data_IF_227133295637
#
_entry.id   IF_227133295637
#
_cell.length_a   1.000
_cell.length_b   1.000
_cell.length_c   1.000
_cell.angle_alpha   90.00
_cell.angle_beta   90.00
_cell.angle_gamma   90.00
#
_symmetry.space_group_name_H-M   'P 1'
#
loop_
_entity.id
_entity.type
_entity.pdbx_description
1 polymer ?
#
# COMPACT_ATOMS: atom_id res chain seq x y z
N UNK A 1 14.48 31.56 13.00
CA UNK A 1 13.32 30.90 12.40
C UNK A 1 14.52 30.43 11.88
N UNK A 2 14.85 29.06 12.16
CA UNK A 2 15.81 27.85 11.75
C UNK A 2 14.49 27.01 11.65
N UNK A 3 15.22 25.89 10.44
CA UNK A 3 14.51 24.73 9.89
C UNK A 3 15.17 23.42 10.51
N UNK A 4 14.50 22.38 10.97
CA UNK A 4 14.88 21.18 11.26
C UNK A 4 14.24 20.00 10.44
N UNK A 5 14.71 18.95 10.57
CA UNK A 5 14.27 17.77 10.44
C UNK A 5 14.59 16.83 11.04
N UNK A 6 13.25 15.98 11.80
CA UNK A 6 13.72 14.79 12.41
C UNK A 6 13.20 13.87 11.69
N UNK A 7 14.38 12.48 12.20
CA UNK A 7 14.44 11.46 11.26
C UNK A 7 13.24 10.47 11.51
N UNK A 8 13.54 10.32 13.04
CA UNK A 8 12.40 9.42 13.94
C UNK A 8 11.12 9.50 13.88
N UNK A 9 10.50 11.18 13.52
CA UNK A 9 9.45 11.77 13.41
C UNK A 9 9.07 11.50 11.70
N UNK A 10 9.67 11.59 10.50
CA UNK A 10 10.14 12.19 9.85
C UNK A 10 9.18 12.71 9.22
N UNK A 11 9.54 14.03 9.82
CA UNK A 11 8.86 15.59 9.59
C UNK A 11 10.19 16.57 10.02
N UNK A 12 9.60 17.81 9.36
CA UNK A 12 9.97 19.04 9.19
C UNK A 12 9.13 20.06 10.36
N UNK A 13 10.39 20.63 11.14
CA UNK A 13 10.04 21.37 12.26
C UNK A 13 10.77 22.99 12.19
N UNK A 14 9.88 23.95 12.37
CA UNK A 14 10.26 25.18 12.92
C UNK A 14 9.84 25.77 14.35
N UNK A 15 11.71 26.73 14.68
CA UNK A 15 12.08 27.19 15.60
C UNK A 15 11.33 28.17 17.06
N UNK A 16 10.55 28.84 15.50
CA UNK A 16 9.73 29.80 15.69
C UNK A 16 7.65 29.34 16.31
N UNK A 17 7.80 28.11 15.93
CA UNK A 17 6.20 27.25 15.62
C UNK A 17 6.09 26.22 16.40
N UNK A 18 7.30 25.36 16.47
CA UNK A 18 7.47 23.90 16.81
C UNK A 18 8.03 23.91 17.87
N UNK A 19 7.73 23.15 19.14
CA UNK A 19 8.84 22.42 20.09
C UNK A 19 9.55 21.19 19.29
N UNK A 20 11.05 21.74 18.88
CA UNK A 20 11.61 20.51 18.19
C UNK A 20 12.09 19.76 18.41
N UNK A 21 12.41 18.65 18.00
CA UNK A 21 12.75 16.63 18.66
C UNK A 21 14.55 17.10 18.94
N UNK A 22 14.68 16.31 20.30
CA UNK A 22 15.79 16.31 19.97
C UNK A 22 17.02 15.36 19.15
N UNK A 23 16.41 14.36 18.35
CA UNK A 23 16.67 14.02 17.32
C UNK A 23 16.97 15.03 15.96
N UNK A 24 16.13 16.20 15.62
CA UNK A 24 16.25 16.88 14.57
C UNK A 24 17.52 17.39 14.37
N UNK A 25 17.69 17.50 13.03
CA UNK A 25 19.05 18.04 12.52
C UNK A 25 18.44 19.41 11.77
N UNK A 26 19.38 20.62 12.33
CA UNK A 26 18.99 21.82 12.08
C UNK A 26 19.49 21.60 10.45
N UNK A 27 18.60 22.38 9.43
CA UNK A 27 18.68 22.57 8.35
C UNK A 27 19.14 23.86 7.77
N UNK A 28 19.65 24.31 6.77
CA UNK A 28 20.18 25.40 6.12
C UNK A 28 19.14 25.49 5.25
N UNK A 29 18.47 27.03 4.94
CA UNK A 29 17.03 27.40 4.12
C UNK A 29 17.32 26.80 2.78
N UNK A 30 17.95 26.33 2.35
CA UNK A 30 18.12 25.49 0.90
C UNK A 30 17.85 24.41 0.94
N UNK A 31 18.58 23.71 1.92
CA UNK A 31 18.20 22.24 2.37
C UNK A 31 16.41 22.27 2.20
N UNK A 32 16.24 22.97 3.08
CA UNK A 32 14.67 23.13 3.57
C UNK A 32 14.07 23.03 2.32
N UNK A 33 14.33 23.98 1.78
CA UNK A 33 13.23 24.53 0.80
C UNK A 33 13.44 23.28 -0.50
N UNK A 34 14.85 22.44 -0.92
CA UNK A 34 14.99 21.50 -1.77
C UNK A 34 14.50 20.01 -1.39
N UNK A 35 14.65 19.85 0.12
CA UNK A 35 13.75 18.45 0.96
C UNK A 35 12.12 18.40 0.26
N UNK A 36 11.87 20.07 1.09
CA UNK A 36 10.58 20.15 0.90
C UNK A 36 9.93 19.85 -0.59
N UNK A 37 10.79 20.62 -2.07
CA UNK A 37 10.22 20.07 -3.01
C UNK A 37 10.43 19.17 -3.42
N UNK A 38 11.47 17.78 -3.22
CA UNK A 38 11.77 16.67 -3.11
C UNK A 38 10.71 15.78 -3.07
N UNK A 39 9.28 16.17 -1.72
CA UNK A 39 8.67 15.16 -1.65
C UNK A 39 7.52 15.51 -2.96
N UNK A 40 7.73 16.55 -3.18
CA UNK A 40 6.33 16.74 -4.65
C UNK A 40 6.56 15.17 -5.94
N UNK A 41 8.21 15.30 -5.51
CA UNK A 41 8.77 14.72 -6.90
C UNK A 41 9.19 12.96 -6.78
N UNK A 42 8.67 12.42 -5.44
CA UNK A 42 8.89 10.87 -5.23
C UNK A 42 10.21 10.46 -4.86
N UNK A 43 10.63 11.54 -4.21
CA UNK A 43 12.38 11.15 -3.46
C UNK A 43 11.73 10.73 -2.19
N UNK A 44 12.83 9.80 -1.77
CA UNK A 44 13.18 9.83 -0.09
C UNK A 44 13.77 10.50 0.69
N UNK A 45 13.16 11.30 1.78
CA UNK A 45 15.01 11.76 2.36
C UNK A 45 14.80 10.71 3.50
N UNK A 46 16.98 10.58 2.98
CA UNK A 46 17.31 9.65 3.93
C UNK A 46 18.62 10.33 4.75
N UNK A 47 19.24 9.52 5.59
CA UNK A 47 19.98 10.06 6.22
C UNK A 47 21.42 9.43 5.47
N UNK A 48 22.16 10.75 5.21
CA UNK A 48 23.55 10.52 5.08
C UNK A 48 24.65 11.74 5.87
N UNK A 49 25.22 10.49 6.07
CA UNK A 49 26.25 11.14 7.43
C UNK A 49 26.08 12.16 8.51
N UNK A 50 24.12 11.83 8.95
CA UNK A 50 23.51 12.34 9.94
C UNK A 50 22.98 13.61 9.30
N UNK A 51 22.81 14.01 8.22
CA UNK A 51 22.48 14.93 7.40
C UNK A 51 21.31 14.61 6.45
N UNK A 52 20.00 15.25 6.91
CA UNK A 52 19.06 14.55 5.52
C UNK A 52 19.59 15.01 3.70
N UNK A 53 19.05 13.97 2.96
CA UNK A 53 19.68 13.81 2.01
C UNK A 53 18.51 13.39 1.06
N UNK A 54 17.86 14.15 0.17
CA UNK A 54 16.98 13.23 -0.79
C UNK A 54 17.74 12.30 -1.59
N UNK A 55 17.17 11.25 -1.83
CA UNK A 55 17.44 9.66 -2.51
C UNK A 55 15.92 9.28 -3.31
N UNK A 56 16.30 9.17 -4.62
CA UNK A 56 15.11 8.76 -5.57
C UNK A 56 14.80 7.49 -4.55
N UNK A 57 13.35 7.54 -4.47
CA UNK A 57 13.11 6.52 -4.05
C UNK A 57 13.06 5.02 -4.61
N UNK A 58 13.62 4.20 -4.04
CA UNK A 58 13.59 2.69 -4.88
C UNK A 58 12.50 2.89 -5.41
N UNK A 59 11.90 2.36 -6.77
CA UNK A 59 10.81 1.74 -7.34
C UNK A 59 10.39 0.17 -6.13
N UNK A 60 9.40 -0.02 -6.16
CA UNK A 60 8.90 -1.32 -5.39
C UNK A 60 8.67 -2.33 -6.14
N UNK A 61 9.56 -3.78 -5.94
CA UNK A 61 10.03 -4.55 -6.55
C UNK A 61 8.90 -5.21 -7.02
N UNK A 62 9.33 -5.57 -7.96
CA UNK A 62 7.55 -6.82 -8.93
C UNK A 62 6.93 -7.26 -7.82
N UNK A 63 7.80 -8.02 -6.55
CA UNK A 63 7.45 -8.99 -5.80
C UNK A 63 6.74 -7.98 -4.80
N UNK A 64 6.85 -6.84 -4.15
CA UNK A 64 5.99 -6.00 -3.50
C UNK A 64 4.75 -5.62 -3.78
N UNK A 65 5.07 -5.14 -5.53
CA UNK A 65 3.64 -5.05 -6.00
C UNK A 65 2.67 -6.32 -6.30
N UNK A 66 3.31 -6.92 -6.60
CA UNK A 66 2.23 -8.66 -6.90
C UNK A 66 1.78 -8.73 -5.31
N UNK A 67 3.00 -8.92 -4.33
CA UNK A 67 1.74 -9.12 -3.38
C UNK A 67 0.98 -8.23 -2.76
N UNK A 68 0.91 -6.93 -3.10
CA UNK A 68 0.39 -6.14 -2.16
C UNK A 68 -1.37 -6.21 -3.37
N UNK A 69 -1.18 -6.73 -4.80
CA UNK A 69 -2.28 -6.50 -5.57
C UNK A 69 -2.82 -8.21 -4.77
N UNK A 70 -2.10 -8.96 -5.09
CA UNK A 70 -2.56 -10.48 -4.17
C UNK A 70 -3.62 -10.43 -3.18
N UNK A 71 -2.90 -9.35 -1.96
CA UNK A 71 -3.46 -8.91 -0.32
C UNK A 71 -4.78 -8.47 -1.00
N UNK A 72 -5.23 -7.68 -1.94
CA UNK A 72 -6.45 -6.53 -2.48
C UNK A 72 -7.26 -7.50 -2.82
N UNK A 73 -6.79 -8.52 -4.12
CA UNK A 73 -7.70 -9.16 -4.30
C UNK A 73 -8.44 -10.33 -3.22
N UNK A 74 -7.45 -10.61 -2.37
CA UNK A 74 -7.99 -11.98 -1.19
C UNK A 74 -8.96 -10.87 -0.36
N UNK A 75 -8.71 -9.89 0.24
CA UNK A 75 -9.61 -8.67 0.98
C UNK A 75 -10.99 -8.74 0.17
N UNK A 76 -10.96 -8.36 -1.12
CA UNK A 76 -12.44 -8.11 -1.89
C UNK A 76 -13.29 -9.57 -1.99
N UNK A 77 -12.34 -10.90 -2.25
CA UNK A 77 -12.91 -12.22 -2.02
C UNK A 77 -13.55 -12.74 -0.78
N UNK A 78 -13.06 -11.94 -0.20
CA UNK A 78 -13.39 -12.44 1.66
C UNK A 78 -14.52 -11.59 1.94
N UNK A 79 -14.71 -10.16 1.31
CA UNK A 79 -15.68 -9.24 1.57
C UNK A 79 -16.72 -9.53 0.75
N UNK A 80 -16.59 -9.98 -0.37
CA UNK A 80 -17.79 -10.58 -1.26
C UNK A 80 -18.19 -12.05 -0.80
N UNK A 81 -17.55 -12.60 -0.73
CA UNK A 81 -18.57 -13.69 0.38
C UNK A 81 -18.91 -13.57 1.65
N UNK A 82 -18.38 -12.86 2.88
CA UNK A 82 -18.76 -12.23 3.61
C UNK A 82 -20.41 -11.75 3.51
N UNK A 83 -20.64 -11.01 2.28
CA UNK A 83 -21.48 -10.49 1.83
C UNK A 83 -22.83 -11.57 2.09
N UNK A 84 -22.30 -12.09 0.97
CA UNK A 84 -23.16 -13.46 0.29
C UNK A 84 -23.46 -14.33 0.97
N UNK A 85 -22.60 -15.12 1.79
CA UNK A 85 -23.15 -16.17 2.60
C UNK A 85 -24.30 -16.20 3.67
N UNK A 86 -24.77 -15.38 4.35
CA UNK A 86 -25.27 -14.89 5.33
C UNK A 86 -26.91 -15.53 4.54
N UNK A 87 -27.24 -14.64 3.10
CA UNK A 87 -28.43 -15.26 2.27
C UNK A 87 -28.19 -15.98 2.02
N UNK A 88 -27.63 -16.96 1.66
CA UNK A 88 -27.17 -18.15 1.04
C UNK A 88 -27.70 -19.04 2.14
N UNK A 89 -26.93 -19.16 2.94
CA UNK A 89 -27.45 -19.90 4.50
C UNK A 89 -28.37 -20.13 5.11
N UNK A 90 -29.48 -18.72 5.23
CA UNK A 90 -30.71 -18.20 5.87
C UNK A 90 -31.69 -18.43 4.24
N UNK A 91 -31.15 -18.91 3.63
CA UNK A 91 -32.09 -19.78 2.18
C UNK A 91 -33.02 -18.31 1.59
N UNK A 92 -32.14 -17.04 1.73
CA UNK A 92 -32.88 -15.78 1.29
C UNK A 92 -32.84 -15.24 0.01
N UNK A 93 -31.16 -15.90 0.10
CA UNK A 93 -30.45 -15.54 -1.42
C UNK A 93 -31.22 -15.29 -2.55
N UNK A 94 -31.02 -14.59 -3.71
CA UNK A 94 -31.34 -14.35 -5.26
C UNK A 94 -31.00 -15.55 -5.65
N UNK A 95 -31.73 -16.17 -6.35
CA UNK A 95 -31.04 -17.29 -7.13
C UNK A 95 -29.61 -17.40 -7.81
N UNK A 96 -29.11 -16.50 -8.40
CA UNK A 96 -27.71 -16.30 -8.98
C UNK A 96 -26.95 -15.73 -7.78
N UNK A 97 -27.11 -15.80 -6.14
CA UNK A 97 -26.73 -15.50 -5.55
C UNK A 97 -25.48 -16.62 -5.04
N UNK A 98 -26.37 -17.95 -5.28
CA UNK A 98 -25.48 -19.28 -5.05
C UNK A 98 -24.78 -19.54 -5.58
N UNK A 99 -24.81 -19.16 -7.25
CA UNK A 99 -23.57 -19.44 -8.21
C UNK A 99 -22.46 -18.31 -7.70
N UNK A 100 -22.70 -17.24 -7.48
CA UNK A 100 -21.74 -16.36 -7.51
C UNK A 100 -21.12 -16.43 -6.16
N UNK A 101 -21.71 -17.30 -5.21
CA UNK A 101 -20.83 -17.38 -3.80
C UNK A 101 -20.10 -18.49 -4.29
N UNK A 102 -19.99 -19.56 -5.28
CA UNK A 102 -19.17 -20.56 -5.65
C UNK A 102 -17.96 -19.86 -6.01
N UNK A 103 -18.43 -18.91 -7.40
CA UNK A 103 -17.47 -18.08 -8.20
C UNK A 103 -16.36 -17.66 -7.18
N UNK A 104 -17.04 -16.76 -6.11
CA UNK A 104 -15.96 -16.38 -5.37
C UNK A 104 -14.74 -16.98 -4.30
N UNK A 105 -15.94 -18.05 -3.87
CA UNK A 105 -14.81 -19.53 -3.25
C UNK A 105 -13.95 -19.76 -3.81
N UNK A 106 -14.05 -19.97 -5.22
CA UNK A 106 -13.24 -20.70 -6.10
C UNK A 106 -12.33 -19.45 -7.06
N UNK A 107 -12.41 -18.47 -6.91
CA UNK A 107 -12.00 -16.99 -7.27
C UNK A 107 -10.52 -16.91 -5.96
N UNK A 108 -11.36 -17.48 -4.68
CA UNK A 108 -10.34 -16.86 -3.80
C UNK A 108 -9.28 -17.96 -3.37
N UNK A 109 -9.39 -19.06 -4.05
CA UNK A 109 -8.59 -20.31 -3.89
C UNK A 109 -7.45 -20.44 -4.71
N UNK A 110 -7.87 -20.15 -6.19
CA UNK A 110 -7.38 -19.78 -7.25
C UNK A 110 -6.06 -18.71 -7.34
N UNK A 111 -6.67 -17.65 -6.40
CA UNK A 111 -5.49 -16.71 -6.16
C UNK A 111 -4.27 -16.54 -5.07
N UNK A 112 -4.50 -18.27 -4.52
CA UNK A 112 -3.02 -18.74 -3.42
C UNK A 112 -2.02 -19.67 -4.27
N UNK A 113 -2.94 -19.53 -5.63
CA UNK A 113 -2.02 -20.40 -6.58
C UNK A 113 -1.29 -19.62 -7.31
N UNK A 114 -1.19 -18.54 -7.50
CA UNK A 114 -1.12 -17.85 -8.24
C UNK A 114 0.60 -17.19 -7.91
N UNK A 115 1.16 -17.09 -6.52
CA UNK A 115 2.85 -17.05 -6.63
C UNK A 115 3.31 -18.23 -6.99
N UNK A 116 3.23 -19.40 -7.45
CA UNK A 116 3.49 -21.10 -7.86
C UNK A 116 3.40 -20.84 -9.50
N UNK A 117 2.31 -19.80 -9.95
CA UNK A 117 2.15 -20.05 -11.80
C UNK A 117 3.61 -19.17 -12.35
N UNK A 118 3.86 -19.71 -13.55
CA UNK A 118 4.79 -18.76 -14.48
C UNK A 118 4.33 -17.11 -14.35
N UNK A 119 5.30 -16.27 -14.24
CA UNK A 119 5.05 -14.89 -14.38
C UNK A 119 5.22 -14.43 -13.42
N UNK A 120 4.84 -15.19 -12.56
CA UNK A 120 5.44 -14.23 -11.08
C UNK A 120 6.62 -14.26 -10.44
N UNK A 121 6.92 -12.63 -10.27
CA UNK A 121 6.10 -11.31 -9.92
C UNK A 121 5.56 -10.71 -11.11
N UNK A 122 6.88 -10.65 -12.30
CA UNK A 122 6.54 -10.08 -12.96
C UNK A 122 5.68 -9.65 -13.75
N UNK A 123 4.77 -10.84 -14.20
CA UNK A 123 3.60 -10.74 -14.71
C UNK A 123 2.96 -11.88 -14.37
N UNK A 124 2.15 -11.78 -13.03
CA UNK A 124 1.31 -12.37 -12.73
C UNK A 124 0.08 -12.75 -13.33
N UNK A 125 -0.58 -13.96 -13.64
CA UNK A 125 -1.65 -14.63 -14.47
C UNK A 125 -2.52 -14.46 -12.96
N UNK A 126 -4.01 -13.54 -12.82
CA UNK A 126 -4.74 -13.37 -12.46
C UNK A 126 -5.91 -14.12 -12.47
N UNK A 127 -6.14 -14.81 -12.03
CA UNK A 127 -8.06 -15.41 -12.31
C UNK A 127 -8.71 -14.47 -12.76
N UNK A 128 -9.87 -14.93 -13.04
CA UNK A 128 -10.75 -14.01 -13.75
C UNK A 128 -11.77 -13.65 -12.46
N UNK A 129 -12.12 -12.19 -12.44
CA UNK A 129 -12.77 -11.93 -11.22
C UNK A 129 -14.33 -12.17 -11.59
N UNK A 130 -14.94 -12.70 -10.30
CA UNK A 130 -16.34 -12.95 -10.79
C UNK A 130 -17.62 -11.30 -9.96
N UNK A 131 -18.61 -11.82 -10.98
CA UNK A 131 -19.68 -10.61 -10.91
C UNK A 131 -19.65 -10.04 -9.18
N UNK A 132 -19.67 -8.77 -9.13
CA UNK A 132 -19.36 -7.64 -7.57
C UNK A 132 -20.95 -7.45 -7.60
N UNK A 133 -21.32 -7.82 -6.06
CA UNK A 133 -22.76 -7.74 -5.23
C UNK A 133 -22.71 -6.07 -4.65
N UNK A 134 -21.40 -5.33 -4.66
CA UNK A 134 -21.28 -3.75 -3.97
C UNK A 134 -20.21 -2.94 -4.65
#
# INVERSE_FOLDING_TARGET
MNYYYSFTQKGFYNDSINEVPDDAVELRKEDYDRLLDGLTNIMDIVDVDGYPTLKEREPQSDHEIASAELSSYMALANQQIAVITPAVDGGYAKPEHTQLLADWQRYRYELTLVPELDGWPESPQWPTEPEKVI
#
